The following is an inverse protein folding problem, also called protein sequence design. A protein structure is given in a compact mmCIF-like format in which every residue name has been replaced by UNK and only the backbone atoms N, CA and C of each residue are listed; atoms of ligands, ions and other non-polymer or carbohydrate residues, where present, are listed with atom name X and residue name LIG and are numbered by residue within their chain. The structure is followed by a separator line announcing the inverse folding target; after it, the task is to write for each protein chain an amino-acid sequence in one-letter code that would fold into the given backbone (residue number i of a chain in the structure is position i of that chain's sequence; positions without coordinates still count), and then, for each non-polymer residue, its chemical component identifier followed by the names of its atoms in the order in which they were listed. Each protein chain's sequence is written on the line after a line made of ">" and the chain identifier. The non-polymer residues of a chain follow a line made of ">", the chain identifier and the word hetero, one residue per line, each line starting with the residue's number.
data_IF_549449998752
#
_entry.id   IF_549449998752
#
_cell.length_a   1.000
_cell.length_b   1.000
_cell.length_c   1.000
_cell.angle_alpha   90.00
_cell.angle_beta   90.00
_cell.angle_gamma   90.00
#
_symmetry.space_group_name_H-M   'P 1'
#
loop_
_entity.id
_entity.type
_entity.pdbx_description
1 polymer ?
#
# COMPACT_ATOMS: atom_id res chain seq x y z
N UNK A 1 75.81 -4.66 34.95
CA UNK A 1 74.59 -4.07 35.60
C UNK A 1 74.91 -2.88 34.47
N UNK A 2 74.10 -2.12 33.00
CA UNK A 2 72.50 -2.79 32.62
C UNK A 2 72.38 -2.50 31.40
N UNK A 3 71.83 -3.19 30.95
CA UNK A 3 70.45 -3.54 30.21
C UNK A 3 70.60 -2.61 28.70
N UNK A 4 69.71 -3.50 27.69
CA UNK A 4 70.15 -3.49 26.08
C UNK A 4 69.35 -1.53 25.82
N UNK A 5 69.04 -1.42 24.54
CA UNK A 5 68.41 -1.94 23.47
C UNK A 5 68.92 -1.56 21.99
N UNK A 6 68.86 -2.43 21.44
CA UNK A 6 68.37 -2.47 19.99
C UNK A 6 67.16 -1.79 19.36
N UNK A 7 67.05 -1.33 18.81
CA UNK A 7 65.79 -1.16 17.63
C UNK A 7 66.00 -0.10 16.35
N UNK A 8 66.83 -0.67 15.44
CA UNK A 8 65.89 -1.41 13.75
C UNK A 8 65.32 -0.01 13.53
N UNK A 9 65.62 0.97 12.10
CA UNK A 9 65.38 1.61 11.77
C UNK A 9 64.57 0.46 9.98
N UNK A 10 63.41 0.48 10.46
CA UNK A 10 62.73 0.16 9.15
C UNK A 10 60.94 0.59 9.59
N UNK A 11 60.61 0.54 8.05
CA UNK A 11 59.23 1.25 8.04
C UNK A 11 58.98 2.73 7.85
N UNK A 12 59.12 3.31 7.18
CA UNK A 12 58.31 4.50 6.19
C UNK A 12 57.69 3.86 5.01
N UNK A 13 58.13 2.75 4.26
CA UNK A 13 57.43 1.92 3.33
C UNK A 13 55.95 0.95 3.42
N UNK A 14 56.57 0.45 4.37
CA UNK A 14 55.06 -0.33 4.95
C UNK A 14 53.59 0.40 4.98
N UNK A 15 53.78 1.58 5.26
CA UNK A 15 52.35 2.03 5.80
C UNK A 15 51.90 2.88 4.47
N UNK A 16 52.59 3.28 3.83
CA UNK A 16 52.29 3.52 2.47
C UNK A 16 51.80 2.12 1.33
N UNK A 17 52.72 1.26 1.83
CA UNK A 17 51.81 0.05 0.90
C UNK A 17 50.15 0.08 1.90
N UNK A 18 50.23 -0.45 2.67
CA UNK A 18 48.52 -0.93 3.68
C UNK A 18 48.01 0.47 3.08
N UNK A 19 48.60 1.68 3.08
CA UNK A 19 47.12 2.86 2.99
C UNK A 19 46.77 2.49 1.12
N UNK A 20 47.58 2.24 0.15
CA UNK A 20 47.08 1.72 -1.15
C UNK A 20 46.55 0.78 -1.59
N UNK A 21 46.69 -0.48 -0.34
CA UNK A 21 45.61 -1.21 -0.48
C UNK A 21 44.49 -1.19 -0.31
N UNK A 22 44.38 -0.25 1.34
CA UNK A 22 43.22 -0.04 1.51
C UNK A 22 42.30 1.32 0.68
N UNK A 23 43.04 2.25 0.27
CA UNK A 23 42.20 2.40 -0.71
C UNK A 23 42.09 1.64 -2.25
N UNK A 24 42.64 0.93 -2.79
CA UNK A 24 42.18 -0.05 -3.96
C UNK A 24 41.28 -1.03 -3.51
N UNK A 25 40.95 -1.59 -2.01
CA UNK A 25 39.47 -2.01 -1.77
C UNK A 25 38.64 -0.85 -1.91
N UNK A 26 38.99 0.30 -1.48
CA UNK A 26 37.74 0.73 -1.56
C UNK A 26 37.29 1.23 -2.57
N UNK A 27 38.33 1.60 -3.43
CA UNK A 27 37.50 1.70 -5.30
C UNK A 27 37.37 0.42 -6.16
N UNK A 28 37.36 -0.44 -6.04
CA UNK A 28 36.49 -1.83 -6.31
C UNK A 28 35.21 -1.84 -5.63
N UNK A 29 34.60 -0.52 -5.31
CA UNK A 29 32.92 -1.03 -5.03
C UNK A 29 32.78 -0.83 -7.02
N UNK A 30 32.37 -2.17 -7.06
CA UNK A 30 31.91 -2.48 -8.21
C UNK A 30 30.34 -1.40 -8.49
N UNK A 31 30.81 -0.53 -9.52
CA UNK A 31 29.37 0.45 -9.61
C UNK A 31 28.26 -0.57 -10.37
N UNK A 32 27.17 -0.85 -9.33
CA UNK A 32 26.25 -2.31 -9.98
C UNK A 32 25.68 -1.25 -10.86
N UNK A 33 25.34 -1.52 -11.80
CA UNK A 33 24.97 -0.84 -13.08
C UNK A 33 23.53 -1.26 -12.76
N UNK A 34 22.72 -0.41 -12.48
CA UNK A 34 21.19 -0.53 -12.66
C UNK A 34 21.16 -0.90 -14.08
N UNK A 35 20.12 -1.60 -13.88
CA UNK A 35 19.33 -2.47 -15.25
C UNK A 35 17.79 -2.02 -15.13
N UNK A 36 17.48 -1.39 -16.32
CA UNK A 36 16.06 -1.30 -16.73
C UNK A 36 15.73 -1.96 -17.93
N UNK A 37 14.97 -2.73 -17.74
CA UNK A 37 13.14 -3.41 -18.70
C UNK A 37 12.48 -2.42 -18.95
N UNK A 38 12.16 -2.20 -20.04
CA UNK A 38 11.14 -1.31 -20.71
C UNK A 38 10.02 -2.32 -20.96
N UNK A 39 8.67 -2.02 -20.25
CA UNK A 39 7.62 -2.92 -21.23
C UNK A 39 6.41 -2.05 -21.75
N UNK A 40 6.55 -3.08 -23.22
CA UNK A 40 5.42 -2.15 -24.19
C UNK A 40 5.51 -3.35 -25.27
N UNK A 41 4.47 -2.52 -26.35
CA UNK A 41 4.29 -3.60 -26.77
C UNK A 41 5.40 -4.35 -27.93
N UNK A 42 6.41 -4.16 -27.98
CA UNK A 42 7.41 -4.42 -28.46
C UNK A 42 8.46 -5.18 -27.96
N UNK A 43 8.37 -5.69 -26.49
CA UNK A 43 9.14 -5.93 -25.85
C UNK A 43 8.27 -6.98 -24.96
N UNK A 44 7.21 -7.27 -24.87
CA UNK A 44 6.22 -7.93 -24.13
C UNK A 44 6.43 -9.32 -24.00
N UNK A 45 6.92 -10.08 -25.47
CA UNK A 45 6.38 -11.02 -25.64
C UNK A 45 8.11 -11.85 -24.61
N UNK A 46 8.86 -10.91 -24.95
CA UNK A 46 10.62 -12.12 -23.58
C UNK A 46 9.92 -11.62 -22.71
N UNK A 47 8.80 -11.02 -21.99
CA UNK A 47 8.31 -11.08 -20.55
C UNK A 47 7.30 -11.71 -19.82
N UNK A 48 6.48 -11.99 -21.30
CA UNK A 48 5.05 -12.55 -21.24
C UNK A 48 4.58 -13.59 -20.01
N UNK A 49 6.15 -14.23 -19.46
CA UNK A 49 5.72 -15.96 -19.03
C UNK A 49 6.89 -15.67 -17.73
N UNK A 50 6.97 -14.58 -17.29
CA UNK A 50 7.84 -13.33 -16.33
C UNK A 50 9.04 -12.85 -16.49
N UNK A 51 9.37 -12.27 -15.91
CA UNK A 51 10.61 -11.69 -15.26
C UNK A 51 11.77 -12.11 -14.59
N UNK A 52 13.20 -12.94 -14.34
CA UNK A 52 13.86 -12.80 -14.18
C UNK A 52 15.01 -12.36 -14.17
N UNK A 53 15.73 -11.90 -12.77
CA UNK A 53 16.98 -10.85 -12.89
C UNK A 53 17.66 -11.22 -11.61
N UNK A 54 19.01 -12.22 -12.20
CA UNK A 54 20.12 -12.52 -11.42
C UNK A 54 21.10 -11.29 -11.39
N UNK A 55 21.55 -10.24 -11.89
CA UNK A 55 21.90 -9.26 -11.62
C UNK A 55 22.18 -8.88 -10.01
N UNK A 56 23.48 -8.02 -9.88
CA UNK A 56 23.62 -7.26 -8.48
C UNK A 56 23.01 -6.15 -8.79
N UNK A 57 22.83 -5.17 -9.61
CA UNK A 57 22.15 -3.37 -9.21
C UNK A 57 20.93 -3.89 -9.27
N UNK A 58 20.17 -2.72 -9.40
CA UNK A 58 18.81 -2.54 -9.32
C UNK A 58 18.05 -2.76 -10.63
N UNK A 59 16.89 -3.41 -10.52
CA UNK A 59 15.79 -3.86 -11.93
C UNK A 59 14.62 -2.68 -11.61
N UNK A 60 15.39 -1.67 -13.02
CA UNK A 60 14.51 -0.84 -13.43
C UNK A 60 13.35 -1.27 -14.14
N UNK A 61 11.72 -1.56 -13.76
CA UNK A 61 11.13 -1.62 -14.51
C UNK A 61 9.97 -0.35 -14.92
N UNK A 62 10.51 0.00 -16.50
CA UNK A 62 9.52 0.91 -16.98
C UNK A 62 8.15 0.95 -17.50
N UNK A 63 6.67 1.01 -17.38
CA UNK A 63 6.26 0.53 -17.73
C UNK A 63 5.34 1.57 -19.12
N UNK A 64 5.26 1.24 -20.41
CA UNK A 64 5.41 2.37 -21.51
C UNK A 64 3.48 2.09 -22.08
N UNK A 65 3.55 0.65 -21.74
CA UNK A 65 1.66 0.22 -22.68
C UNK A 65 0.84 -0.18 -21.45
N UNK A 66 -0.07 -0.62 -21.74
CA UNK A 66 -0.41 -1.76 -20.84
C UNK A 66 -0.27 -3.05 -20.76
N UNK A 67 0.24 -3.60 -20.21
CA UNK A 67 0.93 -5.45 -20.56
C UNK A 67 0.87 -6.07 -19.40
N UNK A 68 0.33 -7.11 -19.67
CA UNK A 68 0.14 -8.38 -18.65
C UNK A 68 1.55 -9.46 -18.76
N UNK A 69 1.96 -10.11 -17.65
CA UNK A 69 2.62 -11.05 -17.40
C UNK A 69 2.02 -12.45 -16.48
N UNK A 70 1.96 -13.60 -17.52
CA UNK A 70 1.35 -14.80 -17.21
C UNK A 70 2.26 -15.97 -17.21
N UNK A 71 2.49 -15.91 -15.86
CA UNK A 71 3.55 -16.76 -15.04
C UNK A 71 2.61 -18.11 -14.88
N UNK A 72 3.10 -19.23 -15.43
CA UNK A 72 2.88 -20.73 -15.00
C UNK A 72 3.67 -21.37 -14.08
N UNK A 73 4.95 -20.04 -13.75
CA UNK A 73 5.75 -20.84 -12.63
C UNK A 73 5.21 -20.54 -11.60
N UNK A 74 6.11 -20.75 -9.91
CA UNK A 74 5.91 -19.92 -8.74
C UNK A 74 6.07 -18.50 -8.80
N UNK A 75 6.22 -17.41 -9.69
CA UNK A 75 6.81 -15.81 -9.61
C UNK A 75 6.15 -15.48 -10.89
N UNK A 76 5.81 -14.39 -10.77
CA UNK A 76 5.42 -13.67 -11.79
C UNK A 76 7.08 -12.47 -12.34
N UNK A 77 7.26 -11.74 -11.04
CA UNK A 77 8.82 -10.92 -10.85
C UNK A 77 9.70 -11.44 -9.87
N UNK A 78 10.95 -12.41 -10.48
CA UNK A 78 12.12 -12.74 -9.32
C UNK A 78 13.37 -11.95 -9.64
N UNK A 79 13.53 -11.19 -8.69
CA UNK A 79 14.93 -10.33 -9.08
C UNK A 79 15.81 -10.50 -7.48
N UNK A 80 16.88 -10.90 -7.84
CA UNK A 80 18.41 -10.61 -7.06
C UNK A 80 18.73 -9.10 -6.10
N UNK A 81 18.34 -8.28 -7.07
CA UNK A 81 18.63 -7.42 -6.93
C UNK A 81 17.16 -6.33 -6.31
N UNK A 82 16.76 -5.04 -5.77
CA UNK A 82 15.92 -4.14 -5.49
C UNK A 82 15.54 -4.00 -6.96
N UNK A 83 13.70 -4.17 -6.79
CA UNK A 83 13.14 -3.70 -7.98
C UNK A 83 12.26 -2.46 -7.42
N UNK A 84 12.50 -1.36 -8.83
CA UNK A 84 11.71 -0.29 -9.09
C UNK A 84 10.76 -0.41 -9.85
N UNK A 85 9.25 -0.23 -9.95
CA UNK A 85 8.13 0.04 -10.93
C UNK A 85 8.09 1.33 -10.94
N UNK A 86 7.81 1.95 -12.48
CA UNK A 86 7.46 3.44 -12.52
C UNK A 86 6.52 3.38 -14.01
N UNK A 87 5.68 4.03 -14.06
CA UNK A 87 4.98 3.95 -15.08
C UNK A 87 4.87 5.77 -15.33
N UNK A 88 5.60 6.68 -16.21
CA UNK A 88 4.91 7.78 -15.96
C UNK A 88 3.94 8.12 -17.05
N UNK A 89 3.29 7.49 -17.83
CA UNK A 89 1.97 7.15 -18.16
C UNK A 89 0.75 6.57 -17.47
N UNK A 90 1.34 6.39 -16.58
CA UNK A 90 -0.10 5.46 -15.90
C UNK A 90 -0.77 4.30 -16.10
N UNK A 91 0.20 3.96 -17.12
CA UNK A 91 -0.23 2.58 -17.17
C UNK A 91 0.44 1.37 -16.83
N UNK A 92 -0.98 0.50 -16.94
CA UNK A 92 -1.39 -1.06 -16.20
C UNK A 92 0.09 -2.31 -16.52
N UNK A 93 0.42 -2.42 -15.11
CA UNK A 93 1.47 -3.89 -15.49
C UNK A 93 0.55 -5.00 -14.61
N UNK A 94 -0.27 -5.90 -15.46
CA UNK A 94 -1.34 -6.75 -15.05
C UNK A 94 0.37 -8.13 -14.58
N UNK A 95 0.28 -9.10 -13.25
CA UNK A 95 0.67 -10.17 -12.88
C UNK A 95 0.01 -10.75 -12.79
N UNK A 96 -0.25 -12.61 -13.46
CA UNK A 96 -0.91 -13.37 -13.19
C UNK A 96 0.14 -14.55 -12.40
N UNK A 97 0.06 -14.72 -11.55
CA UNK A 97 0.84 -16.38 -11.46
C UNK A 97 -0.40 -17.19 -10.56
N UNK A 98 -0.53 -18.30 -11.93
CA UNK A 98 -1.61 -19.51 -11.47
C UNK A 98 -0.72 -20.80 -11.70
N UNK A 99 -0.82 -21.19 -10.22
CA UNK A 99 -0.08 -22.53 -10.27
C UNK A 99 -0.13 -23.10 -8.98
N UNK A 100 0.57 -24.92 -8.48
CA UNK A 100 0.04 -25.57 -7.58
C UNK A 100 1.48 -25.61 -6.92
N UNK A 101 2.08 -24.75 -7.25
CA UNK A 101 3.81 -24.75 -6.67
C UNK A 101 3.87 -24.47 -4.92
N UNK A 102 4.49 -25.08 -4.02
CA UNK A 102 4.30 -24.61 -1.97
C UNK A 102 4.37 -23.35 -2.38
N UNK A 103 5.13 -22.37 -3.17
CA UNK A 103 5.43 -20.92 -2.80
C UNK A 103 5.55 -19.56 -3.53
N UNK A 104 4.24 -19.08 -3.92
CA UNK A 104 3.89 -18.18 -5.07
C UNK A 104 3.96 -16.69 -5.10
N UNK A 105 4.21 -15.94 -5.63
CA UNK A 105 5.13 -14.88 -5.74
C UNK A 105 4.16 -14.14 -7.09
N UNK A 106 3.17 -12.82 -6.64
CA UNK A 106 3.81 -11.99 -8.02
C UNK A 106 4.63 -11.29 -7.92
N UNK A 107 5.48 -10.50 -7.34
CA UNK A 107 6.73 -9.95 -7.08
C UNK A 107 7.83 -10.32 -5.88
N UNK A 108 8.55 -11.33 -6.42
CA UNK A 108 9.52 -11.17 -5.20
C UNK A 108 10.92 -10.72 -5.27
N UNK A 109 11.67 -10.03 -4.45
CA UNK A 109 12.82 -9.22 -4.51
C UNK A 109 13.10 -9.18 -3.04
N UNK A 110 14.35 -8.19 -2.89
CA UNK A 110 15.35 -7.90 -1.68
C UNK A 110 14.55 -6.66 -0.59
N UNK A 111 13.85 -5.88 -1.86
CA UNK A 111 13.37 -4.37 -1.56
C UNK A 111 12.50 -4.09 -3.20
N UNK A 112 11.52 -3.97 -2.66
CA UNK A 112 10.11 -3.60 -3.73
C UNK A 112 10.08 -1.95 -3.47
N UNK A 113 10.23 -0.85 -5.06
CA UNK A 113 9.72 0.25 -4.75
C UNK A 113 8.51 0.40 -5.53
N UNK A 114 7.28 1.12 -5.75
CA UNK A 114 6.56 1.72 -6.46
C UNK A 114 6.05 3.10 -6.59
N UNK A 115 6.73 3.51 -7.65
CA UNK A 115 6.81 5.14 -7.94
C UNK A 115 5.69 5.56 -8.62
N UNK A 116 5.28 4.81 -9.53
CA UNK A 116 3.82 5.13 -10.46
C UNK A 116 3.28 3.95 -11.60
N UNK A 117 2.32 4.48 -11.44
CA UNK A 117 1.64 3.63 -12.75
C UNK A 117 0.57 2.52 -11.72
N UNK A 118 -0.08 1.40 -12.46
CA UNK A 118 -0.64 0.66 -11.74
C UNK A 118 -0.12 -0.63 -11.83
N UNK A 119 -0.43 -0.93 -10.70
CA UNK A 119 0.26 -2.51 -10.41
C UNK A 119 -0.79 -3.62 -10.14
N UNK A 120 -1.66 -4.89 -11.16
CA UNK A 120 -2.70 -5.34 -10.41
C UNK A 120 -1.91 -6.91 -10.57
N UNK A 121 -1.54 -7.29 -9.30
CA UNK A 121 -1.18 -8.41 -8.83
C UNK A 121 -2.36 -9.68 -8.70
N UNK A 122 -2.50 -11.13 -9.49
CA UNK A 122 -3.19 -12.04 -9.25
C UNK A 122 -2.59 -12.99 -9.00
N UNK A 123 -2.44 -13.74 -7.52
CA UNK A 123 -2.18 -15.00 -7.54
C UNK A 123 -2.62 -16.29 -7.30
N UNK A 124 -2.97 -16.92 -7.70
CA UNK A 124 -3.48 -18.76 -7.51
C UNK A 124 -3.10 -19.80 -7.46
N UNK A 125 -3.93 -20.83 -6.95
CA UNK A 125 -3.34 -22.13 -6.94
C UNK A 125 -4.70 -22.92 -5.98
N UNK A 126 -4.17 -24.08 -6.59
CA UNK A 126 -5.26 -24.92 -5.80
C UNK A 126 -4.82 -25.26 -4.44
N UNK A 127 -3.20 -26.17 -4.52
CA UNK A 127 -2.30 -26.25 -3.23
C UNK A 127 -2.76 -26.44 -2.43
N UNK A 128 -3.00 -27.44 -1.79
CA UNK A 128 -3.48 -28.19 -0.42
C UNK A 128 -2.61 -28.94 0.37
N UNK A 129 -1.04 -28.34 0.57
CA UNK A 129 -0.17 -28.50 1.50
C UNK A 129 -0.35 -27.25 2.85
N UNK A 130 -0.24 -27.64 3.91
CA UNK A 130 -0.27 -26.63 5.04
C UNK A 130 0.71 -25.84 5.46
N UNK A 131 1.43 -25.80 5.15
CA UNK A 131 2.51 -25.42 5.77
C UNK A 131 3.50 -23.94 4.66
N UNK A 132 2.60 -23.95 3.10
CA UNK A 132 3.08 -23.30 2.31
C UNK A 132 2.78 -21.77 2.26
N UNK A 133 3.39 -20.59 1.88
CA UNK A 133 2.97 -19.15 1.54
C UNK A 133 2.36 -18.79 0.36
N UNK A 134 1.33 -17.92 -0.56
CA UNK A 134 1.60 -16.84 -1.07
C UNK A 134 1.27 -15.28 -0.79
N UNK A 135 1.85 -14.89 -1.95
CA UNK A 135 2.05 -13.48 -1.64
C UNK A 135 1.87 -12.64 -3.07
N UNK A 136 1.09 -11.63 -3.16
CA UNK A 136 1.42 -10.52 -4.10
C UNK A 136 2.67 -9.98 -3.99
N UNK A 137 3.37 -9.23 -3.51
CA UNK A 137 4.33 -8.47 -3.09
C UNK A 137 5.52 -9.55 -1.59
N UNK A 138 6.34 -9.84 -2.39
CA UNK A 138 7.44 -10.30 -1.53
C UNK A 138 8.55 -9.48 -1.32
N UNK A 139 8.64 -8.57 -0.09
CA UNK A 139 9.98 -8.34 0.75
C UNK A 139 10.89 -8.89 1.32
N UNK A 140 11.86 -9.79 0.22
CA UNK A 140 12.34 -11.27 1.37
C UNK A 140 13.55 -10.29 2.18
N UNK A 141 14.45 -9.08 1.98
CA UNK A 141 15.00 -9.23 3.25
C UNK A 141 14.73 -7.50 3.28
N UNK A 142 14.91 -6.49 3.16
CA UNK A 142 14.33 -4.96 3.03
C UNK A 142 12.70 -4.83 3.29
N UNK A 143 12.60 -3.65 2.24
CA UNK A 143 11.48 -3.08 2.73
C UNK A 143 10.40 -2.98 1.27
N UNK A 144 9.14 -2.52 1.57
CA UNK A 144 8.14 -2.75 -0.15
C UNK A 144 7.54 -0.73 0.73
N UNK A 145 7.94 -0.21 -0.47
CA UNK A 145 7.05 1.33 -0.74
C UNK A 145 6.56 1.57 -1.86
N UNK A 146 5.79 1.88 -1.52
CA UNK A 146 4.68 3.19 -2.34
C UNK A 146 4.63 4.58 -2.50
N UNK A 147 5.16 5.25 -2.89
CA UNK A 147 5.05 6.60 -3.32
C UNK A 147 3.94 6.98 -4.18
N UNK A 148 3.13 6.70 -5.14
CA UNK A 148 2.44 6.75 -6.29
C UNK A 148 1.84 5.66 -6.84
N UNK A 149 0.96 6.32 -7.79
CA UNK A 149 0.16 4.94 -8.22
C UNK A 149 -0.56 4.15 -7.96
N UNK A 150 -1.48 3.16 -8.43
CA UNK A 150 -2.13 2.27 -7.73
C UNK A 150 -0.91 0.44 -7.42
N UNK A 151 -1.79 0.17 -6.45
CA UNK A 151 -1.39 -1.49 -6.47
C UNK A 151 -2.44 -1.97 -5.94
N UNK A 152 -2.74 -3.31 -6.76
CA UNK A 152 -3.94 -4.06 -6.71
C UNK A 152 -3.20 -5.60 -5.94
N UNK A 153 -3.62 -6.29 -4.60
CA UNK A 153 -3.12 -7.81 -4.80
C UNK A 153 -4.27 -8.52 -4.70
N UNK A 154 -4.52 -9.19 -5.50
CA UNK A 154 -5.47 -10.89 -5.08
C UNK A 154 -4.78 -11.79 -4.85
N UNK A 155 -4.67 -12.26 -3.94
CA UNK A 155 -3.94 -13.95 -3.42
C UNK A 155 -5.28 -14.73 -2.96
N UNK A 156 -5.68 -15.59 -3.36
CA UNK A 156 -6.73 -16.88 -3.32
C UNK A 156 -6.18 -18.22 -3.85
N UNK A 157 -5.69 -18.49 -2.42
CA UNK A 157 -5.48 -20.24 -2.73
C UNK A 157 -6.09 -20.65 -1.21
N UNK A 158 -6.17 -22.16 -1.19
CA UNK A 158 -6.34 -22.90 -0.43
C UNK A 158 -6.47 -23.63 0.47
N UNK A 159 -4.86 -23.48 1.09
CA UNK A 159 -4.21 -24.27 2.08
C UNK A 159 -3.22 -23.03 2.27
N UNK A 160 -2.81 -21.68 1.73
CA UNK A 160 -1.38 -20.90 2.02
C UNK A 160 -1.84 -20.41 3.21
N UNK A 161 -0.53 -19.39 3.92
CA UNK A 161 -0.55 -18.29 4.23
C UNK A 161 -1.35 -16.93 2.71
N UNK A 162 -2.25 -16.51 2.75
CA UNK A 162 -2.16 -15.39 1.65
C UNK A 162 -1.62 -14.27 2.38
N UNK A 163 -0.96 -13.92 1.76
CA UNK A 163 -0.23 -12.07 1.99
C UNK A 163 -0.48 -11.68 0.86
N UNK A 164 -1.01 -9.84 1.21
CA UNK A 164 -1.29 -8.92 0.08
C UNK A 164 0.24 -8.90 -0.38
N UNK A 165 0.81 -8.03 0.37
CA UNK A 165 2.12 -7.15 0.70
C UNK A 165 2.84 -7.16 2.15
N UNK A 166 4.03 -8.63 1.78
CA UNK A 166 5.31 -8.62 2.69
C UNK A 166 6.02 -7.89 2.79
N UNK A 167 6.59 -7.59 3.58
CA UNK A 167 7.72 -6.81 3.79
C UNK A 167 8.78 -7.51 5.06
N UNK A 168 10.06 -8.22 5.16
CA UNK A 168 10.79 -8.37 6.33
C UNK A 168 11.15 -7.20 7.23
N UNK A 169 11.66 -6.10 6.94
CA UNK A 169 11.73 -4.89 7.63
C UNK A 169 10.50 -3.93 8.00
N UNK A 170 10.11 -2.84 6.71
CA UNK A 170 8.93 -2.26 6.83
C UNK A 170 8.23 -1.91 5.29
N UNK A 171 6.87 -2.00 5.74
CA UNK A 171 5.90 -1.69 4.34
C UNK A 171 5.66 0.43 4.67
N UNK A 172 6.07 1.00 3.53
CA UNK A 172 5.44 2.53 3.57
C UNK A 172 4.94 2.83 2.55
N UNK A 173 3.58 3.43 2.83
CA UNK A 173 2.74 4.13 1.77
C UNK A 173 2.82 5.31 1.80
N UNK A 174 3.32 6.04 1.27
CA UNK A 174 3.68 7.70 1.46
C UNK A 174 2.36 8.26 0.07
N UNK A 175 1.76 7.71 -0.75
CA UNK A 175 0.74 7.93 -1.64
C UNK A 175 0.27 7.16 -2.22
N UNK A 176 -0.99 7.09 -3.23
CA UNK A 176 -1.50 6.20 -4.41
C UNK A 176 -2.37 5.72 -3.62
N UNK A 177 -3.48 4.44 -4.13
CA UNK A 177 -4.11 3.75 -4.02
C UNK A 177 -3.67 2.05 -3.94
N UNK A 178 -3.87 1.63 -2.75
CA UNK A 178 -3.65 0.13 -2.03
C UNK A 178 -4.66 -0.59 -1.87
N UNK A 179 -4.64 -1.41 -2.81
CA UNK A 179 -5.76 -2.21 -2.71
C UNK A 179 -4.98 -4.12 -2.54
N UNK A 180 -5.24 -4.68 -0.84
CA UNK A 180 -4.76 -5.83 -0.71
C UNK A 180 -6.49 -6.88 -0.72
N UNK A 181 -6.25 -7.70 -0.86
CA UNK A 181 -7.83 -8.60 -1.12
C UNK A 181 -6.39 -10.28 -1.32
N UNK A 182 -7.36 -10.58 0.32
CA UNK A 182 -6.52 -12.09 0.08
C UNK A 182 -8.11 -12.70 1.09
N UNK A 183 -7.83 -13.88 -0.19
CA UNK A 183 -8.90 -15.28 0.39
C UNK A 183 -8.76 -16.25 0.24
N UNK A 184 -9.46 -17.34 1.76
CA UNK A 184 -9.47 -18.71 1.78
C UNK A 184 -7.87 -19.06 2.13
N UNK A 185 -6.93 -19.59 2.03
CA UNK A 185 -6.07 -20.21 2.55
C UNK A 185 -6.03 -20.84 4.53
N UNK A 186 -4.82 -21.46 4.81
CA UNK A 186 -4.82 -21.40 6.60
C UNK A 186 -5.04 -20.09 7.14
N UNK A 187 -4.38 -18.89 6.78
CA UNK A 187 -4.45 -17.30 7.51
C UNK A 187 -4.05 -16.60 5.73
N UNK A 188 -5.03 -15.31 6.27
CA UNK A 188 -4.34 -14.05 5.55
C UNK A 188 -4.23 -12.92 5.92
N UNK A 189 -3.50 -12.27 5.27
CA UNK A 189 -2.67 -10.85 5.82
C UNK A 189 -2.50 -9.63 4.83
N UNK A 190 -3.47 -8.38 5.03
CA UNK A 190 -3.56 -8.04 3.68
C UNK A 190 -2.17 -6.98 4.03
N UNK A 191 -1.52 -6.32 4.89
CA UNK A 191 -0.31 -5.63 4.77
C UNK A 191 0.52 -6.54 6.03
N UNK A 192 2.01 -7.31 5.85
CA UNK A 192 2.72 -8.03 7.03
C UNK A 192 4.11 -7.46 7.00
N UNK A 193 4.39 -7.01 7.91
CA UNK A 193 5.49 -6.07 8.10
C UNK A 193 6.59 -6.12 8.64
N UNK A 194 7.70 -6.24 9.25
CA UNK A 194 8.46 -6.35 10.25
C UNK A 194 9.09 -7.93 10.60
N UNK A 195 10.25 -7.75 11.26
CA UNK A 195 11.14 -8.64 11.64
C UNK A 195 10.69 -9.67 12.85
N UNK A 196 10.24 -10.65 13.16
CA UNK A 196 9.46 -11.47 14.16
C UNK A 196 11.18 -11.57 14.91
N UNK A 197 11.92 -11.28 15.14
CA UNK A 197 13.48 -11.50 15.84
C UNK A 197 13.78 -10.06 16.40
N UNK A 198 13.53 -9.25 15.98
CA UNK A 198 14.00 -7.78 16.14
C UNK A 198 12.95 -6.51 16.76
N UNK A 199 12.88 -6.21 18.32
CA UNK A 199 11.78 -5.18 18.79
C UNK A 199 12.80 -3.79 18.54
N UNK A 200 12.45 -3.52 16.81
CA UNK A 200 12.99 -2.26 16.08
C UNK A 200 11.46 -1.61 16.20
N UNK A 201 11.13 -0.59 16.70
CA UNK A 201 10.48 0.84 16.60
C UNK A 201 10.86 1.25 14.88
N UNK A 202 11.23 0.76 14.35
CA UNK A 202 11.41 1.46 13.10
C UNK A 202 11.19 0.50 11.94
N UNK A 203 10.52 -0.64 12.37
CA UNK A 203 10.30 -1.73 11.82
C UNK A 203 8.91 -2.17 11.26
N UNK A 204 8.13 -2.08 10.50
CA UNK A 204 6.51 -2.66 10.92
C UNK A 204 5.88 -1.84 9.65
N UNK A 205 4.76 -1.28 10.17
CA UNK A 205 3.85 -0.71 8.67
C UNK A 205 3.63 1.22 8.91
N UNK A 206 4.01 1.74 8.23
CA UNK A 206 3.71 2.99 8.51
C UNK A 206 2.89 3.19 7.15
N UNK A 207 1.66 4.32 7.02
CA UNK A 207 0.60 4.78 6.23
C UNK A 207 0.85 6.05 6.14
N UNK A 208 1.05 6.64 6.01
CA UNK A 208 1.12 8.32 5.70
C UNK A 208 0.12 8.90 4.62
N UNK A 209 0.02 8.60 3.73
CA UNK A 209 -0.77 8.94 2.76
C UNK A 209 -1.58 8.28 1.81
N UNK A 210 -2.48 8.71 0.88
CA UNK A 210 -2.95 7.70 -0.07
C UNK A 210 -4.13 6.88 0.56
N UNK A 211 -4.99 6.00 -0.31
CA UNK A 211 -6.29 5.70 0.10
C UNK A 211 -5.74 3.95 0.26
N UNK A 212 -6.22 3.27 1.01
CA UNK A 212 -4.94 1.79 1.37
C UNK A 212 -6.50 1.04 1.93
N UNK A 213 -6.72 0.16 1.38
CA UNK A 213 -8.35 -0.76 1.47
C UNK A 213 -8.16 -1.95 1.79
N UNK A 214 -7.74 -2.60 2.83
CA UNK A 214 -7.71 -4.16 2.86
C UNK A 214 -9.02 -4.95 3.40
N UNK A 215 -9.28 -6.07 2.89
CA UNK A 215 -9.97 -7.03 3.23
C UNK A 215 -9.28 -8.54 2.54
N UNK A 216 -8.99 -8.90 3.96
CA UNK A 216 -8.78 -10.13 4.26
C UNK A 216 -9.67 -11.08 5.18
N UNK A 217 -9.79 -12.26 4.22
CA UNK A 217 -10.83 -13.30 4.22
C UNK A 217 -10.20 -14.70 4.07
N UNK A 218 -9.73 -15.32 4.97
CA UNK A 218 -9.64 -16.81 5.13
C UNK A 218 -10.32 -17.94 5.52
N UNK A 219 -10.01 -18.97 5.10
CA UNK A 219 -10.91 -20.64 5.51
C UNK A 219 -10.69 -21.00 6.83
N UNK A 220 -9.22 -20.52 7.26
CA UNK A 220 -9.25 -21.05 8.79
C UNK A 220 -8.11 -20.00 9.31
N UNK A 221 -8.53 -20.17 11.02
CA UNK A 221 -7.56 -19.40 12.48
C UNK A 221 -7.07 -18.16 12.24
N UNK A 222 -6.49 -17.14 11.35
CA UNK A 222 -6.25 -16.19 11.43
C UNK A 222 -6.40 -15.13 10.01
N UNK A 223 -7.09 -14.50 10.41
CA UNK A 223 -7.07 -13.29 9.37
C UNK A 223 -6.81 -11.88 9.73
N UNK A 224 -5.57 -11.42 9.46
CA UNK A 224 -5.33 -9.75 9.47
C UNK A 224 -5.15 -8.91 8.62
N UNK A 225 -6.02 -7.95 8.84
CA UNK A 225 -5.69 -6.68 7.66
C UNK A 225 -4.13 -6.23 7.80
N UNK A 226 -4.04 -5.58 8.85
CA UNK A 226 -2.74 -5.30 9.17
C UNK A 226 -1.84 -5.95 9.96
N UNK A 227 -0.74 -7.23 9.99
CA UNK A 227 0.13 -7.38 10.82
C UNK A 227 1.14 -7.04 10.59
N UNK A 228 1.72 -6.52 12.50
CA UNK A 228 3.10 -6.46 12.48
C UNK A 228 3.61 -6.65 13.55
N UNK A 229 3.49 -8.19 13.28
CA UNK A 229 3.41 -8.97 14.64
C UNK A 229 4.49 -8.92 15.86
N UNK A 230 5.63 -7.41 15.52
CA UNK A 230 6.57 -7.06 16.14
C UNK A 230 6.93 -5.43 16.42
N UNK A 231 6.82 -5.25 15.30
CA UNK A 231 6.78 -3.68 14.53
C UNK A 231 5.69 -2.83 14.82
N UNK A 232 5.96 -1.55 14.47
CA UNK A 232 4.89 -0.81 14.62
C UNK A 232 4.17 -0.39 13.39
N UNK A 233 2.77 -0.60 13.80
CA UNK A 233 1.46 0.30 12.86
C UNK A 233 1.51 1.42 13.36
N UNK A 234 1.77 2.27 12.48
CA UNK A 234 1.54 4.17 12.20
C UNK A 234 0.44 4.16 11.09
N UNK A 235 -0.42 4.77 11.58
CA UNK A 235 -1.17 5.37 10.42
C UNK A 235 -1.20 6.94 10.67
N UNK A 236 -0.50 7.86 9.73
CA UNK A 236 -1.16 9.08 9.80
C UNK A 236 -0.76 10.48 9.05
N UNK A 237 -1.15 11.31 9.18
CA UNK A 237 -1.20 12.25 7.65
C UNK A 237 -2.47 12.63 6.96
N UNK A 238 -2.70 12.41 5.68
CA UNK A 238 -3.79 12.81 5.17
C UNK A 238 -4.16 11.24 4.99
N UNK A 239 -3.76 10.21 5.31
CA UNK A 239 -3.59 8.83 4.69
C UNK A 239 -5.74 8.48 4.62
N UNK A 240 -6.01 7.82 4.22
CA UNK A 240 -7.89 7.46 4.12
C UNK A 240 -7.12 5.68 4.20
N UNK A 241 -7.86 4.66 5.41
CA UNK A 241 -7.36 3.24 5.89
C UNK A 241 -8.80 2.90 6.18
N UNK A 242 -8.99 2.11 4.80
CA UNK A 242 -10.37 0.85 5.43
C UNK A 242 -9.78 -0.56 5.57
N UNK A 243 -10.45 -1.21 6.26
CA UNK A 243 -9.72 -2.23 6.93
C UNK A 243 -11.10 -3.31 7.33
N UNK A 244 -10.80 -4.46 6.30
CA UNK A 244 -12.05 -5.99 6.56
C UNK A 244 -11.27 -6.50 6.75
N UNK A 245 -11.75 -7.03 8.03
CA UNK A 245 -11.47 -8.86 8.32
C UNK A 245 -13.09 -9.81 8.32
N UNK A 246 -12.43 -10.83 8.11
CA UNK A 246 -14.00 -12.00 8.34
C UNK A 246 -14.22 -12.26 10.27
N UNK A 247 -15.21 -12.50 10.21
CA UNK A 247 -15.60 -12.81 11.58
C UNK A 247 -15.72 -14.27 11.78
N UNK A 248 -14.50 -14.98 11.21
CA UNK A 248 -14.46 -16.67 11.56
C UNK A 248 -14.43 -17.34 13.27
N UNK A 249 -14.69 -15.69 13.91
CA UNK A 249 -14.62 -15.94 15.48
C UNK A 249 -14.06 -17.02 16.33
N UNK A 250 -13.05 -16.57 15.88
CA UNK A 250 -11.61 -17.41 16.21
C UNK A 250 -10.43 -16.29 16.86
N UNK A 251 -10.36 -16.08 18.49
CA UNK A 251 -9.86 -15.55 19.50
C UNK A 251 -8.50 -15.19 19.13
N UNK A 252 -7.95 -15.31 18.19
CA UNK A 252 -6.62 -14.88 17.53
C UNK A 252 -6.62 -13.85 16.55
N UNK A 253 -7.77 -13.66 15.52
CA UNK A 253 -7.98 -12.56 14.68
C UNK A 253 -7.19 -11.28 15.38
N UNK A 254 -6.03 -11.00 14.85
CA UNK A 254 -5.43 -9.66 15.64
C UNK A 254 -5.95 -8.56 14.69
N UNK A 255 -7.06 -8.16 14.63
CA UNK A 255 -7.50 -6.90 13.86
C UNK A 255 -6.48 -5.62 14.67
N UNK A 256 -5.72 -4.69 14.00
CA UNK A 256 -5.64 -3.58 15.11
C UNK A 256 -5.29 -3.63 16.39
N UNK A 257 -4.06 -4.58 16.75
CA UNK A 257 -3.29 -4.44 17.67
C UNK A 257 -3.48 -3.00 18.03
N UNK A 258 -4.45 -2.69 19.08
CA UNK A 258 -4.20 -0.73 19.69
C UNK A 258 -2.90 -1.13 20.90
N UNK A 259 -2.64 -1.71 21.47
CA UNK A 259 -0.83 -1.64 22.09
C UNK A 259 -0.23 -1.62 21.52
N UNK A 260 -0.34 -2.00 19.77
CA UNK A 260 1.00 -1.63 18.78
C UNK A 260 0.93 -0.26 17.14
N UNK A 261 -0.50 -0.42 17.33
CA UNK A 261 -1.22 0.76 16.85
C UNK A 261 -1.36 2.10 16.82
N UNK A 262 -0.25 2.81 16.22
CA UNK A 262 -0.95 4.53 16.81
C UNK A 262 -1.17 5.13 15.34
N UNK A 263 -2.42 5.81 15.41
CA UNK A 263 -3.22 6.54 15.06
C UNK A 263 -3.27 7.97 15.47
N UNK A 264 -2.04 8.95 14.56
CA UNK A 264 -1.65 10.29 14.74
C UNK A 264 -1.67 11.46 13.86
N UNK A 265 -1.37 12.31 14.65
CA UNK A 265 -1.95 13.80 13.33
C UNK A 265 -3.60 14.29 13.19
N UNK A 266 -4.14 13.88 13.18
CA UNK A 266 -5.11 13.96 13.66
C UNK A 266 -6.44 14.14 11.91
N UNK A 267 -5.49 13.63 10.80
CA UNK A 267 -6.27 13.72 9.27
C UNK A 267 -6.01 12.42 9.24
N UNK A 268 -5.64 11.69 9.45
CA UNK A 268 -5.64 9.72 9.17
C UNK A 268 -7.20 9.81 9.50
N UNK A 269 -8.15 8.98 8.62
CA UNK A 269 -9.25 8.38 8.51
C UNK A 269 -9.20 6.86 8.67
N UNK A 270 -9.26 6.24 9.51
CA UNK A 270 -9.06 5.08 9.66
C UNK A 270 -10.83 4.34 9.95
N UNK A 271 -11.41 3.50 8.95
CA UNK A 271 -12.37 3.08 9.17
C UNK A 271 -11.88 1.94 9.24
N UNK A 272 -12.40 0.27 10.57
CA UNK A 272 -12.22 -0.93 10.22
C UNK A 272 -13.44 -1.80 10.99
N UNK A 273 -13.58 -2.70 10.38
CA UNK A 273 -14.57 -4.27 10.38
C UNK A 273 -13.54 -5.03 10.95
N UNK A 274 -14.55 -5.85 11.74
CA UNK A 274 -14.44 -7.69 12.35
C UNK A 274 -15.46 -8.33 11.94
N UNK A 275 -16.08 -8.24 10.86
CA UNK A 275 -16.84 -8.97 10.07
C UNK A 275 -18.63 -8.05 10.08
N UNK A 276 -18.61 -7.15 10.75
CA UNK A 276 -19.73 -6.21 10.86
C UNK A 276 -19.60 -4.60 10.34
N UNK A 277 -20.28 -3.69 10.72
CA UNK A 277 -20.02 -2.41 10.48
C UNK A 277 -18.57 -1.87 10.42
N UNK A 278 -17.85 -1.32 9.41
CA UNK A 278 -16.62 -0.21 9.44
C UNK A 278 -16.52 0.48 10.33
N UNK A 279 -16.28 0.69 11.68
CA UNK A 279 -15.85 1.54 12.70
C UNK A 279 -14.99 2.48 12.52
N UNK A 280 -15.24 4.28 12.65
CA UNK A 280 -13.63 4.85 12.86
C UNK A 280 -13.42 4.51 14.07
N UNK A 281 -12.17 4.94 14.20
CA UNK A 281 -11.31 4.01 15.17
C UNK A 281 -10.38 5.84 16.05
N UNK A 282 -10.28 7.05 15.49
CA UNK A 282 -9.76 8.00 16.27
C UNK A 282 -10.79 9.06 15.56
N UNK A 283 -10.86 10.20 16.46
CA UNK A 283 -11.34 11.26 16.01
C UNK A 283 -10.37 12.36 14.04
N UNK A 284 -10.88 12.15 13.29
CA UNK A 284 -10.31 12.54 12.02
C UNK A 284 -10.80 13.66 11.57
N UNK A 285 -9.87 14.36 10.67
CA UNK A 285 -10.28 15.26 9.47
C UNK A 285 -9.86 14.73 8.30
N UNK A 286 -10.87 14.83 7.61
CA UNK A 286 -10.46 14.06 5.91
C UNK A 286 -10.07 14.83 5.34
N UNK A 287 -8.75 14.88 5.07
CA UNK A 287 -7.60 16.18 4.22
C UNK A 287 -7.49 15.48 2.73
N UNK A 288 -8.19 14.68 2.26
CA UNK A 288 -8.36 14.63 0.61
C UNK A 288 -9.05 13.77 0.30
N UNK A 289 -9.68 13.58 -0.83
CA UNK A 289 -11.44 12.92 -1.61
C UNK A 289 -10.79 12.04 -1.19
N UNK A 290 -12.41 10.45 -0.73
CA UNK A 290 -12.67 9.68 -0.48
C UNK A 290 -13.81 9.06 -1.23
N UNK A 291 -13.78 7.93 -0.90
CA UNK A 291 -15.24 7.03 -0.96
C UNK A 291 -15.57 5.90 -0.25
N UNK A 292 -16.59 6.40 0.45
CA UNK A 292 -16.90 4.63 0.96
C UNK A 292 -17.01 3.47 0.39
N UNK A 293 -16.22 2.35 0.73
CA UNK A 293 -16.53 0.89 0.14
C UNK A 293 -17.86 0.44 -0.46
N UNK A 294 -18.53 0.34 -1.77
CA UNK A 294 -19.61 -0.22 -1.79
C UNK A 294 -20.25 -1.43 -1.11
N UNK A 295 -21.46 -1.39 -0.39
CA UNK A 295 -22.31 -1.93 0.50
C UNK A 295 -21.88 -2.05 1.98
N UNK A 296 -21.03 -0.77 2.06
CA UNK A 296 -20.50 -1.12 3.17
C UNK A 296 -21.42 -0.04 4.18
N UNK A 297 -21.71 -0.80 5.66
CA UNK A 297 -21.73 0.31 6.45
C UNK A 297 -20.65 0.84 7.80
N UNK A 298 -20.38 2.48 7.65
CA UNK A 298 -19.73 2.78 8.16
C UNK A 298 -19.92 4.20 9.23
N UNK A 299 -19.28 3.78 10.59
CA UNK A 299 -20.21 4.25 12.02
C UNK A 299 -18.97 4.99 12.22
N UNK A 300 -20.12 6.54 12.55
CA UNK A 300 -18.98 7.33 13.27
C UNK A 300 -19.53 7.10 14.71
N UNK A 301 -18.35 6.17 16.00
CA UNK A 301 -19.05 6.10 17.37
C UNK A 301 -19.56 6.87 18.21
N UNK A 302 -20.41 6.84 18.70
CA UNK A 302 -20.48 8.10 19.96
C UNK A 302 -19.16 8.26 20.85
N UNK A 303 -18.94 10.07 20.55
CA UNK A 303 -17.86 10.30 21.53
C UNK A 303 -16.45 10.54 20.01
N UNK A 304 -17.06 10.49 19.18
CA UNK A 304 -16.21 10.27 17.88
C UNK A 304 -16.71 11.51 17.09
N UNK A 305 -15.59 12.03 16.61
CA UNK A 305 -16.18 13.07 15.32
C UNK A 305 -14.95 13.04 14.16
N UNK A 306 -15.49 12.58 12.74
CA UNK A 306 -15.46 13.15 11.65
C UNK A 306 -15.22 14.03 11.27
N UNK A 307 -14.46 15.03 10.50
CA UNK A 307 -14.75 16.47 10.09
C UNK A 307 -14.40 16.49 8.97
N UNK A 308 -14.32 17.11 7.67
CA UNK A 308 -13.73 17.29 6.26
C UNK A 308 -13.33 18.69 6.66
N UNK A 309 -11.71 18.79 5.75
CA UNK A 309 -11.29 20.01 5.68
C UNK A 309 -10.79 20.42 4.45
N UNK A 310 -10.71 21.98 4.39
CA UNK A 310 -10.99 22.28 2.90
C UNK A 310 -12.02 21.71 1.77
N UNK A 311 -11.79 22.05 0.12
CA UNK A 311 -11.99 21.21 -0.26
C UNK A 311 -12.37 19.94 -0.56
N UNK A 312 -12.16 19.09 0.42
CA UNK A 312 -12.23 17.52 0.38
C UNK A 312 -13.44 17.06 0.80
N UNK A 313 -14.04 15.85 -0.22
CA UNK A 313 -15.48 15.85 -0.06
C UNK A 313 -15.24 13.73 0.27
N UNK A 314 -16.51 13.50 1.01
CA UNK A 314 -16.47 11.93 1.58
C UNK A 314 -17.56 11.60 0.31
N UNK A 315 -17.40 10.88 -0.60
CA UNK A 315 -18.59 10.20 -1.41
C UNK A 315 -19.33 8.88 -0.80
N UNK A 316 -20.67 8.83 -0.58
CA UNK A 316 -21.13 7.82 -0.25
C UNK A 316 -21.72 7.12 -2.03
N UNK A 317 -21.15 5.88 -2.49
CA UNK A 317 -21.41 5.49 -3.25
C UNK A 317 -22.96 4.43 -3.03
N UNK A 318 -23.53 4.37 -4.29
CA UNK A 318 -25.04 3.14 -3.94
C UNK A 318 -24.61 2.18 -2.82
N UNK A 319 -25.80 1.56 -1.94
CA UNK A 319 -25.64 0.67 -1.06
C UNK A 319 -24.06 0.77 -0.20
N UNK A 320 -23.52 1.99 0.15
CA UNK A 320 -22.74 2.58 1.15
C UNK A 320 -23.54 3.47 2.00
N UNK A 321 -23.16 2.80 3.44
CA UNK A 321 -24.06 4.07 4.21
C UNK A 321 -23.32 4.76 5.03
N UNK A 322 -23.62 5.50 5.72
CA UNK A 322 -22.24 6.42 7.01
C UNK A 322 -23.80 6.88 8.34
N UNK A 323 -23.57 6.51 9.24
CA UNK A 323 -24.20 6.14 10.55
C UNK A 323 -23.16 7.71 11.33
N UNK A 324 -24.30 8.67 11.51
CA UNK A 324 -24.06 9.83 12.71
C UNK A 324 -24.99 10.32 12.96
N UNK A 325 -24.58 11.59 13.96
CA UNK A 325 -26.15 11.94 14.56
C UNK A 325 -26.49 11.17 15.97
N UNK A 326 -27.90 10.99 16.06
CA UNK A 326 -28.35 10.32 17.70
C UNK A 326 -28.05 9.43 17.70
N UNK A 327 -27.72 8.60 18.87
CA UNK A 327 -26.84 7.44 18.96
C UNK A 327 -25.87 7.15 17.91
N UNK A 328 -24.94 7.78 17.62
CA UNK A 328 -23.79 7.61 16.91
C UNK A 328 -22.93 9.07 17.10
N UNK A 329 -21.84 9.13 16.39
CA UNK A 329 -21.01 10.02 17.08
C UNK A 329 -20.87 11.59 15.50
N UNK A 330 -20.17 12.66 15.95
CA UNK A 330 -20.38 13.40 14.92
C UNK A 330 -19.51 13.72 13.55
N UNK A 331 -20.75 14.00 12.47
CA UNK A 331 -20.16 14.16 11.18
C UNK A 331 -20.09 16.02 11.12
N UNK A 332 -18.82 16.64 10.84
CA UNK A 332 -19.02 17.96 10.58
C UNK A 332 -18.36 18.27 9.11
N UNK A 333 -19.02 18.50 8.59
CA UNK A 333 -18.93 19.47 7.21
C UNK A 333 -19.50 20.57 6.93
N UNK A 334 -19.16 21.65 6.01
CA UNK A 334 -19.53 23.13 6.08
C UNK A 334 -20.18 23.09 4.96
N UNK A 335 -20.66 22.01 3.64
CA UNK A 335 -21.78 22.65 2.96
C UNK A 335 -22.89 21.64 2.51
N UNK A 336 -23.72 22.50 1.71
CA UNK A 336 -25.35 21.32 1.75
C UNK A 336 -24.94 20.17 1.06
N UNK A 337 -26.72 19.84 1.62
CA UNK A 337 -26.85 18.05 1.28
C UNK A 337 -27.09 18.02 -0.36
N UNK A 338 -27.05 16.45 -1.18
CA UNK A 338 -26.96 16.45 -2.66
C UNK A 338 -28.70 16.33 -3.14
N UNK A 339 -28.20 16.09 -4.88
CA UNK A 339 -28.92 15.97 -5.42
C UNK A 339 -28.58 14.62 -6.54
N UNK A 340 -29.19 13.53 -6.49
CA UNK A 340 -29.39 12.74 -7.32
C UNK A 340 -28.21 11.77 -7.48
N UNK A 341 -28.41 10.42 -7.77
CA UNK A 341 -26.93 8.97 -7.58
C UNK A 341 -26.14 9.24 -7.36
N UNK A 342 -25.69 9.76 -6.41
CA UNK A 342 -24.23 9.92 -4.96
C UNK A 342 -24.55 10.80 -3.66
N UNK A 343 -24.33 10.50 -2.73
CA UNK A 343 -24.64 11.34 -1.57
C UNK A 343 -23.18 12.09 -1.36
N UNK A 344 -22.43 13.29 -1.82
CA UNK A 344 -21.07 13.30 -1.52
C UNK A 344 -21.29 14.58 0.01
N UNK A 345 -20.34 14.31 0.55
CA UNK A 345 -20.61 15.05 2.03
C UNK A 345 -19.10 16.29 1.45
N UNK A 346 -19.55 17.22 1.57
CA UNK A 346 -17.95 18.38 1.07
C UNK A 346 -17.97 19.30 2.26
N UNK A 347 -16.65 19.98 2.56
CA UNK A 347 -16.12 21.07 3.18
C UNK A 347 -15.77 22.43 1.92
N UNK A 348 -15.86 23.81 2.53
CA UNK A 348 -15.70 24.67 1.39
C UNK A 348 -14.60 25.13 1.32
N UNK A 349 -14.20 25.47 -0.07
CA UNK A 349 -14.71 27.04 -0.64
C UNK A 349 -15.00 26.40 -2.63
N UNK A 350 -16.27 27.03 -2.78
CA UNK A 350 -16.22 26.98 -3.78
C UNK A 350 -16.42 28.51 -4.31
N UNK A 351 -15.29 29.19 -5.04
CA UNK A 351 -15.40 30.50 -5.74
C UNK A 351 -14.41 30.26 -6.70
N UNK A 352 -14.67 29.84 -7.81
CA UNK A 352 -13.83 31.17 -8.89
C UNK A 352 -15.78 31.23 -9.96
N UNK A 353 -16.49 32.72 -9.50
CA UNK A 353 -17.26 33.32 -10.39
C UNK A 353 -16.01 33.47 -12.11
N UNK A 354 -17.46 32.88 -13.02
CA UNK A 354 -16.63 33.08 -14.05
C UNK A 354 -16.04 34.50 -14.79
N UNK A 355 -15.40 34.38 -15.70
CA UNK A 355 -15.84 35.40 -16.43
C UNK A 355 -16.51 35.70 -17.61
N UNK A 356 -18.19 35.75 -17.38
CA UNK A 356 -19.51 35.63 -18.46
C UNK A 356 -18.33 36.72 -19.18
N UNK A 357 -18.39 36.78 -20.15
CA UNK A 357 -18.15 38.10 -21.49
C UNK A 357 -18.66 37.12 -22.43
N UNK A 358 -19.88 37.36 -22.94
CA UNK A 358 -20.60 36.67 -24.28
C UNK A 358 -21.99 36.82 -24.05
N UNK A 359 -22.04 38.39 -23.85
CA UNK A 359 -23.75 38.67 -24.36
C UNK A 359 -23.61 39.32 -25.65
N UNK A 360 -24.24 38.50 -26.38
CA UNK A 360 -25.19 38.85 -27.81
C UNK A 360 -25.94 37.22 -28.31
N UNK A 361 -26.90 37.33 -28.08
CA UNK A 361 -28.56 38.27 -28.08
C UNK A 361 -29.44 37.39 -27.70
N UNK A 362 -30.36 38.17 -27.51
CA UNK A 362 -31.61 37.59 -26.73
C UNK A 362 -32.69 37.08 -27.70
N UNK A 363 -34.38 36.56 -27.82
CA UNK A 363 -34.95 37.31 -26.42
C UNK A 363 -35.80 36.77 -25.80
N UNK A 364 -36.38 37.48 -24.61
CA UNK A 364 -37.53 37.23 -23.75
C UNK A 364 -37.83 36.75 -22.56
N UNK A 365 -37.98 37.57 -21.81
CA UNK A 365 -38.25 37.28 -20.00
C UNK A 365 -39.64 36.98 -19.85
N UNK A 366 -40.14 35.91 -18.66
CA UNK A 366 -41.18 35.84 -17.90
C UNK A 366 -40.95 35.11 -16.76
N UNK A 367 -41.03 35.74 -15.75
CA UNK A 367 -40.73 35.32 -14.51
C UNK A 367 -42.44 34.17 -14.03
N UNK A 368 -41.82 33.85 -12.91
CA UNK A 368 -43.50 33.72 -11.62
C UNK A 368 -42.83 32.66 -10.95
N UNK A 369 -42.35 33.34 -9.75
CA UNK A 369 -42.86 32.81 -8.17
C UNK A 369 -44.80 32.56 -8.00
N UNK A 370 -45.20 31.54 -7.23
CA UNK A 370 -46.45 31.75 -6.69
C UNK A 370 -46.68 30.51 -6.06
N UNK A 371 -46.84 30.60 -4.02
CA UNK A 371 -46.93 30.24 -3.21
C UNK A 371 -48.53 29.20 -3.18
N UNK A 372 -48.89 28.47 -2.45
CA UNK A 372 -50.19 28.38 -1.60
C UNK A 372 -50.07 27.11 -0.46
N UNK A 373 -50.46 27.06 0.51
CA UNK A 373 -51.09 28.06 1.42
C UNK A 373 -50.83 28.74 2.68
#
# INVERSE_FOLDING_TARGET
>A
MEQEKRRCYFAPTLRRMMMATFLCSFLATSAASTKEYVLNAASIEEFKNGIRYDGEGELIIEIEDDVTISSSGNVGIESTAPVTIRSPAERTLTIVVDSDEEFLYGIKAPSIMIESGNVDITVRGKNDSGDSNAFGIHAASGNVTISGGSVFTTVETAAHKNKGIYALRFINIAGGLVTAYQRGGSNTFGLDGGNVEADSEGDGVFISGGLVVINSNGGAARNYGIDSRFGTVKVSGGAVVFIREDESGRTDNYVYNEDVTTISGGNAVVFASAGGNYTLREDAILAQNAMLLPGGTFEIPVGRTLGLSGGAYLAQPEGATLLFGEGYGAFEYAGSAPRDRMTIYAGEEPVQQAPVAGLLAGPGAAVLLRRKQ
#
